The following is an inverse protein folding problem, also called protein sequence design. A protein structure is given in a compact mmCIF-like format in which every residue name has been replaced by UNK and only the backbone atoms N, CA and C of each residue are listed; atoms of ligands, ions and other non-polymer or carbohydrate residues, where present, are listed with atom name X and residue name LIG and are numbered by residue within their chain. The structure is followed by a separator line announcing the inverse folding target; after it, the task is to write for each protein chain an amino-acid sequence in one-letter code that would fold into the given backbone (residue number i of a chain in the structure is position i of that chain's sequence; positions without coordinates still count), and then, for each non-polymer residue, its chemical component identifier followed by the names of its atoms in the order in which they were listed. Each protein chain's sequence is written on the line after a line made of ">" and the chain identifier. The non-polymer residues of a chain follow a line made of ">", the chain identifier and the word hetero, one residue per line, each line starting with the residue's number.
data_IF_615026683944
#
_entry.id   IF_615026683944
#
_cell.length_a   1.000
_cell.length_b   1.000
_cell.length_c   1.000
_cell.angle_alpha   90.00
_cell.angle_beta   90.00
_cell.angle_gamma   90.00
#
_symmetry.space_group_name_H-M   'P 1'
#
loop_
_entity.id
_entity.type
_entity.pdbx_description
1 polymer ?
#
# COMPACT_ATOMS: atom_id res chain seq x y z
N UNK A 1 7.80 9.92 1.98
CA UNK A 1 8.88 10.44 0.74
C UNK A 1 9.13 9.00 -0.28
N UNK A 2 10.21 8.31 0.28
CA UNK A 2 10.71 7.60 -0.76
C UNK A 2 9.96 6.84 -1.33
N UNK A 3 9.12 6.05 0.05
CA UNK A 3 8.20 5.13 -0.28
C UNK A 3 6.56 5.47 -1.27
N UNK A 4 6.38 6.93 -1.69
CA UNK A 4 5.94 7.57 -2.92
C UNK A 4 6.59 7.88 -3.74
N UNK A 5 8.06 8.41 -3.81
CA UNK A 5 8.54 7.78 -5.38
C UNK A 5 8.36 6.86 -5.65
N UNK A 6 8.69 5.50 -4.85
CA UNK A 6 9.07 3.99 -5.17
C UNK A 6 7.86 3.54 -5.73
N UNK A 7 6.45 3.92 -4.79
CA UNK A 7 4.96 4.12 -5.97
C UNK A 7 4.81 4.25 -6.74
N UNK A 8 4.95 5.86 -7.21
CA UNK A 8 5.12 6.26 -8.17
C UNK A 8 5.49 6.05 -9.53
N UNK A 9 6.82 5.37 -9.48
CA UNK A 9 7.89 4.73 -10.42
C UNK A 9 7.13 3.51 -10.41
N UNK A 10 6.59 2.61 -9.97
CA UNK A 10 5.79 1.19 -10.10
C UNK A 10 4.76 1.16 -10.57
N UNK A 11 3.81 2.26 -10.54
CA UNK A 11 2.32 2.28 -10.89
C UNK A 11 2.68 2.79 -12.52
N UNK A 12 4.04 3.57 -12.36
CA UNK A 12 4.27 3.89 -13.77
C UNK A 12 4.57 3.01 -14.69
N UNK A 13 5.52 1.94 -14.17
CA UNK A 13 6.26 1.13 -14.93
C UNK A 13 4.92 -0.09 -15.41
N UNK A 14 4.24 -0.39 -14.41
CA UNK A 14 2.97 -1.27 -14.78
C UNK A 14 2.35 -0.65 -15.84
N UNK A 15 2.16 0.38 -16.14
CA UNK A 15 1.28 1.00 -17.07
C UNK A 15 1.91 1.18 -17.91
N UNK A 16 3.25 1.55 -18.15
CA UNK A 16 4.04 1.13 -19.76
C UNK A 16 4.21 -0.15 -19.99
N UNK A 17 3.86 -1.27 -19.07
CA UNK A 17 4.24 -2.45 -19.86
C UNK A 17 3.09 -2.55 -20.17
N UNK A 18 1.79 -2.45 -19.29
CA UNK A 18 0.25 -2.89 -20.26
C UNK A 18 0.03 -1.90 -21.57
N UNK A 19 0.68 -0.39 -21.19
CA UNK A 19 0.35 0.34 -22.64
C UNK A 19 1.54 -0.76 -23.78
N UNK A 20 2.27 -1.12 -23.36
CA UNK A 20 3.25 -1.51 -24.39
C UNK A 20 2.85 -3.20 -24.78
N UNK A 21 1.97 -3.80 -24.37
CA UNK A 21 1.58 -5.16 -24.87
C UNK A 21 0.46 -4.62 -25.33
N UNK A 22 -0.75 -3.59 -24.97
CA UNK A 22 -1.99 -3.26 -25.90
C UNK A 22 -1.64 -2.92 -27.24
N UNK A 23 -0.29 -2.11 -27.34
CA UNK A 23 -0.23 -1.95 -28.86
C UNK A 23 0.12 -3.21 -29.68
N UNK A 24 1.03 -4.39 -28.82
CA UNK A 24 1.82 -5.67 -29.58
C UNK A 24 0.11 -6.50 -30.19
N UNK A 25 -0.65 -6.27 -28.75
CA UNK A 25 -2.02 -7.20 -29.57
C UNK A 25 -2.93 -6.28 -30.44
N UNK A 26 -2.52 -4.84 -30.83
CA UNK A 26 -3.11 -4.38 -32.01
C UNK A 26 -4.37 -3.62 -31.08
N UNK A 27 -4.15 -3.21 -30.04
CA UNK A 27 -5.15 -2.54 -29.39
C UNK A 27 -5.16 -1.13 -29.16
N UNK A 28 -4.15 -0.54 -30.17
CA UNK A 28 -3.77 0.99 -29.85
C UNK A 28 -4.84 1.63 -29.65
N UNK A 29 -6.03 1.57 -30.50
CA UNK A 29 -7.18 2.71 -30.27
C UNK A 29 -7.92 2.83 -28.79
N UNK A 30 -7.55 1.77 -27.97
CA UNK A 30 -7.77 1.61 -26.53
C UNK A 30 -6.79 2.04 -25.41
N UNK A 31 -5.62 3.00 -25.65
CA UNK A 31 -4.71 3.26 -25.29
C UNK A 31 -5.48 4.44 -24.25
N UNK A 32 -6.08 4.98 -24.27
CA UNK A 32 -6.47 6.42 -23.40
C UNK A 32 -7.81 6.46 -22.58
N UNK A 33 -8.17 4.42 -22.63
CA UNK A 33 -9.32 3.86 -22.40
C UNK A 33 -9.48 3.44 -20.50
N UNK A 34 -9.70 3.81 -19.57
CA UNK A 34 -8.95 3.63 -18.00
C UNK A 34 -9.44 2.19 -17.93
N UNK A 35 -10.95 1.85 -18.26
CA UNK A 35 -11.30 0.43 -18.14
C UNK A 35 -9.88 -0.92 -18.71
N UNK A 36 -9.10 -0.46 -19.54
CA UNK A 36 -8.70 -1.58 -20.39
C UNK A 36 -7.38 -2.06 -19.60
N UNK A 37 -7.01 -0.92 -18.26
CA UNK A 37 -5.93 -0.64 -17.14
C UNK A 37 -6.25 -1.38 -15.92
N UNK A 38 -7.62 -0.99 -15.76
CA UNK A 38 -8.22 -1.50 -14.26
C UNK A 38 -8.86 -2.78 -14.48
N UNK A 39 -8.75 -3.47 -15.44
CA UNK A 39 -9.42 -4.96 -15.51
C UNK A 39 -8.18 -5.79 -14.50
N UNK A 40 -6.90 -5.16 -15.12
CA UNK A 40 -5.91 -6.00 -14.29
C UNK A 40 -4.87 -5.20 -12.89
N UNK A 41 -5.90 -4.49 -12.45
CA UNK A 41 -5.28 -3.76 -11.58
C UNK A 41 -4.66 -2.95 -11.74
N UNK A 42 -4.48 -1.86 -12.98
CA UNK A 42 -3.65 -1.43 -13.38
C UNK A 42 -3.99 0.55 -13.52
N UNK A 43 -3.46 1.13 -12.45
CA UNK A 43 -3.76 2.54 -12.70
C UNK A 43 -3.52 3.26 -14.11
N UNK A 44 -4.53 4.00 -14.25
CA UNK A 44 -4.49 4.61 -15.57
C UNK A 44 -3.67 5.63 -15.43
N UNK A 45 -2.88 6.00 -15.92
CA UNK A 45 -1.38 7.56 -15.97
C UNK A 45 -1.89 8.43 -16.73
N UNK A 46 -2.16 10.06 -16.65
CA UNK A 46 -1.96 10.68 -17.72
C UNK A 46 -0.11 10.82 -17.75
N UNK A 47 0.08 12.01 -18.84
CA UNK A 47 1.38 11.91 -18.75
C UNK A 47 2.15 12.31 -17.91
N UNK A 48 1.43 13.78 -17.54
CA UNK A 48 2.47 14.37 -16.49
C UNK A 48 2.26 13.46 -14.78
N UNK A 49 1.56 12.24 -14.53
CA UNK A 49 1.81 11.59 -13.94
C UNK A 49 2.54 10.30 -13.92
N UNK A 50 3.29 9.92 -15.40
CA UNK A 50 4.31 9.30 -15.23
C UNK A 50 5.58 9.20 -15.27
N UNK A 51 5.92 8.61 -14.48
CA UNK A 51 7.55 8.81 -14.23
C UNK A 51 8.52 9.10 -15.18
N UNK A 52 8.11 8.46 -16.32
CA UNK A 52 9.34 9.06 -17.52
C UNK A 52 8.88 10.63 -17.55
N UNK A 53 7.64 11.43 -17.66
CA UNK A 53 7.82 12.84 -17.37
C UNK A 53 8.45 13.29 -16.08
N UNK A 54 8.12 12.51 -14.80
CA UNK A 54 9.03 13.26 -13.71
C UNK A 54 10.54 13.29 -13.97
N UNK A 55 11.52 12.33 -14.71
CA UNK A 55 12.38 12.20 -14.43
C UNK A 55 13.14 13.46 -15.38
N UNK A 56 12.49 13.44 -16.87
CA UNK A 56 12.80 14.53 -17.50
C UNK A 56 13.14 15.79 -16.90
N UNK A 57 11.61 16.06 -16.04
CA UNK A 57 12.00 17.26 -15.12
C UNK A 57 12.77 17.56 -13.77
N UNK A 58 13.15 16.24 -14.01
CA UNK A 58 14.22 16.05 -12.06
C UNK A 58 14.84 17.22 -11.71
N UNK A 59 15.40 17.96 -13.22
CA UNK A 59 16.10 18.77 -12.55
C UNK A 59 15.72 20.05 -12.52
N UNK A 60 14.82 20.63 -12.84
CA UNK A 60 13.71 21.75 -12.76
C UNK A 60 12.86 22.02 -11.32
N UNK A 61 13.34 23.45 -11.07
CA UNK A 61 12.96 23.98 -9.80
C UNK A 61 11.56 23.74 -8.95
N UNK A 62 10.83 23.35 -10.06
CA UNK A 62 9.07 23.26 -10.00
C UNK A 62 8.73 21.26 -9.56
N UNK A 63 10.22 20.54 -9.58
CA UNK A 63 9.75 19.29 -9.75
C UNK A 63 9.55 18.61 -8.29
N UNK A 64 9.62 19.43 -7.39
CA UNK A 64 8.76 19.27 -5.66
C UNK A 64 7.19 19.21 -6.05
N UNK A 65 6.42 20.90 -7.04
CA UNK A 65 5.40 20.73 -7.27
C UNK A 65 4.90 19.64 -8.24
N UNK A 66 5.42 19.40 -9.13
CA UNK A 66 5.13 18.19 -10.33
C UNK A 66 5.32 16.69 -9.27
N UNK A 67 5.78 16.44 -8.66
CA UNK A 67 5.54 15.13 -7.86
C UNK A 67 4.05 15.47 -6.99
N UNK A 68 4.52 16.78 -6.26
CA UNK A 68 2.61 16.62 -5.72
C UNK A 68 1.67 16.49 -6.52
N UNK A 69 2.16 17.09 -7.32
CA UNK A 69 0.93 16.86 -8.42
C UNK A 69 0.40 15.87 -9.19
N UNK A 70 1.10 15.18 -9.69
CA UNK A 70 1.33 13.89 -10.19
C UNK A 70 0.65 13.20 -9.13
N UNK A 71 0.95 12.67 -8.17
CA UNK A 71 0.20 12.36 -7.14
C UNK A 71 -1.01 12.61 -6.34
N UNK A 72 -1.61 13.76 -6.46
CA UNK A 72 -2.69 14.37 -6.31
C UNK A 72 -3.72 14.13 -7.75
N UNK A 73 -3.19 13.80 -8.84
CA UNK A 73 -4.11 13.53 -10.23
C UNK A 73 -4.13 12.23 -9.81
N UNK A 74 -3.28 10.92 -9.65
CA UNK A 74 -3.36 9.28 -9.33
C UNK A 74 -4.69 9.39 -8.15
N UNK A 75 -4.07 10.37 -7.45
CA UNK A 75 -5.42 10.04 -6.51
C UNK A 75 -6.50 10.57 -6.38
N UNK A 76 -7.14 11.57 -7.18
CA UNK A 76 -8.39 12.00 -7.49
C UNK A 76 -8.92 10.99 -8.90
N UNK A 77 -7.99 10.41 -9.74
CA UNK A 77 -8.68 9.55 -10.56
C UNK A 77 -9.12 8.31 -10.07
N UNK A 78 -8.82 7.26 -8.95
CA UNK A 78 -8.82 6.59 -8.31
C UNK A 78 -9.00 6.30 -7.04
N UNK A 79 -10.14 5.76 -7.38
CA UNK A 79 -10.89 6.21 -5.99
C UNK A 79 -10.35 5.00 -4.66
N UNK A 80 -9.88 3.71 -5.23
CA UNK A 80 -8.95 2.86 -3.88
C UNK A 80 -8.10 3.70 -3.47
N UNK A 81 -7.14 4.77 -4.32
CA UNK A 81 -6.01 5.49 -3.72
C UNK A 81 -6.67 6.72 -2.90
N UNK A 82 -7.81 7.35 -2.56
CA UNK A 82 -8.33 8.12 -1.84
C UNK A 82 -7.87 8.58 -0.33
N UNK A 83 -7.04 9.25 0.18
CA UNK A 83 -6.69 9.05 1.24
C UNK A 83 -5.01 8.81 1.41
N UNK A 84 -4.42 8.19 -0.05
CA UNK A 84 -3.72 7.12 0.45
C UNK A 84 -2.09 7.92 0.38
N UNK A 85 -2.38 8.91 -0.82
CA UNK A 85 -1.55 9.34 -1.20
C UNK A 85 -1.26 11.23 -0.29
N UNK A 86 0.38 11.29 -0.47
CA UNK A 86 0.72 12.56 0.72
C UNK A 86 0.27 13.73 0.00
N UNK A 87 -0.77 14.77 0.46
CA UNK A 87 -1.07 15.76 0.10
C UNK A 87 -0.21 16.96 0.10
N UNK A 88 0.54 17.73 -0.88
CA UNK A 88 1.19 19.19 -1.13
C UNK A 88 2.48 18.55 0.12
N UNK A 89 2.95 17.37 0.04
CA UNK A 89 4.57 17.01 1.13
C UNK A 89 5.62 17.56 0.53
N UNK A 90 5.88 17.42 -1.20
CA UNK A 90 7.32 17.56 -1.48
C UNK A 90 8.06 18.68 -1.39
N UNK A 91 6.58 19.57 -1.78
CA UNK A 91 6.69 21.08 -1.71
C UNK A 91 6.51 21.88 -0.37
N UNK A 92 6.17 21.22 0.77
CA UNK A 92 6.19 21.93 1.52
C UNK A 92 7.73 21.35 3.25
N UNK A 93 8.48 20.29 2.28
CA UNK A 93 9.76 20.07 2.63
C UNK A 93 11.29 20.77 2.18
N UNK A 94 10.60 21.72 1.38
CA UNK A 94 11.92 22.90 0.93
C UNK A 94 13.18 22.22 0.94
N UNK A 95 12.98 21.12 0.28
CA UNK A 95 14.43 20.24 -0.26
C UNK A 95 15.38 20.83 -1.53
N UNK A 96 16.15 20.73 -0.96
CA UNK A 96 17.21 21.17 -2.14
C UNK A 96 16.65 20.16 -3.58
N UNK A 97 16.41 20.66 -4.71
CA UNK A 97 16.10 20.25 -6.13
C UNK A 97 17.36 19.39 -6.54
N UNK A 98 18.63 19.42 -6.25
CA UNK A 98 19.68 18.92 -6.12
C UNK A 98 19.41 17.21 -5.72
N UNK A 99 19.09 17.15 -4.67
CA UNK A 99 18.60 16.23 -3.82
C UNK A 99 17.96 15.23 -4.17
N UNK A 100 16.56 15.49 -4.45
CA UNK A 100 15.51 15.20 -5.01
C UNK A 100 15.84 14.70 -6.54
N UNK A 101 16.45 15.23 -7.02
CA UNK A 101 16.75 15.14 -8.55
C UNK A 101 17.94 13.32 -8.58
N UNK A 102 18.90 13.87 -7.60
CA UNK A 102 19.66 12.36 -7.03
C UNK A 102 18.56 11.58 -6.30
N UNK A 103 17.62 11.68 -5.72
CA UNK A 103 16.66 10.72 -5.38
C UNK A 103 16.08 9.78 -6.33
N UNK A 104 15.32 10.92 -7.31
CA UNK A 104 14.60 10.31 -8.15
C UNK A 104 15.82 9.26 -9.46
N UNK A 105 17.05 9.97 -9.82
CA UNK A 105 18.00 9.24 -10.49
C UNK A 105 18.27 7.76 -9.46
N UNK A 106 18.24 7.41 -8.38
CA UNK A 106 18.51 6.93 -7.84
C UNK A 106 17.24 5.67 -7.60
N UNK A 107 15.91 6.17 -7.54
CA UNK A 107 14.70 5.12 -7.76
C UNK A 107 14.65 4.89 -8.92
N UNK A 108 15.29 5.64 -9.98
CA UNK A 108 14.72 4.77 -11.52
C UNK A 108 15.47 3.95 -12.19
N UNK A 109 16.95 3.56 -11.36
CA UNK A 109 17.61 2.47 -11.42
C UNK A 109 17.00 1.45 -10.51
N UNK A 110 16.05 1.25 -9.92
CA UNK A 110 15.12 0.11 -9.25
C UNK A 110 14.04 -0.21 -10.29
N UNK A 111 14.78 -1.75 -10.74
CA UNK A 111 14.52 -2.81 -11.96
C UNK A 111 12.97 -3.11 -10.97
N UNK A 112 11.62 -2.57 -11.14
CA UNK A 112 10.24 -2.90 -11.22
C UNK A 112 9.81 -4.07 -11.58
N UNK A 113 10.32 -4.50 -12.83
CA UNK A 113 9.92 -5.13 -13.84
C UNK A 113 10.64 -6.05 -14.13
N UNK A 114 10.34 -7.09 -12.98
CA UNK A 114 11.22 -8.34 -13.19
C UNK A 114 11.15 -8.46 -14.67
N UNK A 115 12.72 -9.48 -15.10
CA UNK A 115 12.26 -10.36 -16.12
C UNK A 115 11.64 -11.87 -15.84
N UNK A 116 11.13 -12.46 -16.73
CA UNK A 116 10.53 -13.86 -16.66
C UNK A 116 11.93 -14.82 -16.24
N UNK A 117 12.95 -14.81 -16.12
CA UNK A 117 13.92 -15.58 -16.64
C UNK A 117 14.39 -16.30 -15.72
N UNK A 118 14.63 -16.00 -14.35
CA UNK A 118 15.89 -16.65 -13.03
C UNK A 118 15.29 -16.72 -11.44
N UNK A 119 13.54 -16.99 -11.68
CA UNK A 119 12.85 -17.83 -10.69
C UNK A 119 11.21 -18.23 -11.22
N UNK A 120 11.37 -19.56 -11.36
CA UNK A 120 10.18 -20.48 -11.61
C UNK A 120 8.68 -20.76 -10.83
N UNK A 121 9.16 -20.12 -9.92
CA UNK A 121 8.21 -19.96 -8.58
C UNK A 121 7.63 -18.26 -8.89
N UNK A 122 8.14 -17.33 -9.45
CA UNK A 122 7.67 -16.15 -8.64
C UNK A 122 6.80 -15.17 -10.00
N UNK A 123 5.61 -15.16 -9.21
CA UNK A 123 5.09 -13.95 -10.53
C UNK A 123 5.85 -12.70 -10.29
N UNK A 124 5.47 -11.90 -11.07
CA UNK A 124 6.15 -10.24 -11.39
C UNK A 124 5.42 -9.46 -10.39
N UNK A 125 4.70 -9.62 -10.18
CA UNK A 125 3.52 -9.02 -9.18
C UNK A 125 4.09 -9.25 -7.73
N UNK A 126 4.88 -9.92 -7.46
CA UNK A 126 5.33 -10.60 -6.09
C UNK A 126 6.79 -9.64 -5.92
N UNK A 127 7.30 -9.27 -6.64
CA UNK A 127 8.59 -8.84 -6.49
C UNK A 127 8.91 -7.40 -6.15
N UNK A 128 8.05 -5.97 -6.82
CA UNK A 128 7.86 -5.23 -6.42
C UNK A 128 7.20 -4.77 -5.20
N UNK A 129 6.42 -5.52 -4.73
CA UNK A 129 5.63 -5.60 -3.45
C UNK A 129 6.40 -6.24 -2.47
N UNK A 130 7.59 -7.13 -2.75
CA UNK A 130 8.40 -7.31 -1.86
C UNK A 130 9.41 -6.08 -1.65
N UNK A 131 10.05 -5.78 -2.64
CA UNK A 131 10.65 -4.00 -2.61
C UNK A 131 10.10 -2.62 -1.69
N UNK A 132 8.67 -2.69 -1.97
CA UNK A 132 8.04 -1.88 -0.95
C UNK A 132 7.80 -2.66 0.29
N UNK A 133 7.64 -3.57 1.14
CA UNK A 133 7.95 -4.44 2.45
C UNK A 133 9.09 -4.50 2.85
N UNK A 134 10.25 -4.44 1.72
CA UNK A 134 11.77 -4.30 2.13
C UNK A 134 11.88 -2.78 2.39
N UNK A 135 11.40 -1.86 2.25
CA UNK A 135 11.72 -0.39 2.41
C UNK A 135 10.64 -0.11 3.62
N UNK A 136 9.03 -0.53 3.81
CA UNK A 136 8.66 -0.25 4.72
C UNK A 136 9.86 -1.18 6.05
N UNK A 137 10.04 -2.34 5.97
CA UNK A 137 10.93 -2.69 6.99
C UNK A 137 12.03 -1.78 7.33
N UNK A 138 12.89 -1.28 6.38
CA UNK A 138 14.05 -1.12 6.50
C UNK A 138 13.60 0.39 7.68
N UNK A 139 12.46 1.26 7.34
CA UNK A 139 12.07 2.11 7.87
C UNK A 139 11.78 1.80 9.12
N UNK A 140 10.83 0.98 9.48
CA UNK A 140 10.25 0.76 10.69
C UNK A 140 11.44 0.61 11.79
N UNK A 141 12.42 -0.56 11.14
CA UNK A 141 13.99 -0.44 11.81
C UNK A 141 14.96 0.54 12.28
N UNK A 142 14.30 1.50 11.60
CA UNK A 142 15.31 3.07 12.29
C UNK A 142 14.75 3.10 12.14
N UNK A 143 13.30 3.57 12.72
CA UNK A 143 12.36 4.35 13.66
C UNK A 143 12.40 4.07 14.96
N UNK A 144 13.12 3.08 15.21
CA UNK A 144 13.55 2.69 16.41
C UNK A 144 11.90 2.85 17.54
N UNK A 145 10.80 2.99 17.02
CA UNK A 145 9.78 2.51 17.87
C UNK A 145 9.23 1.15 17.72
N UNK A 146 8.97 0.30 19.02
CA UNK A 146 8.54 -1.08 18.78
C UNK A 146 8.10 -1.27 17.73
N UNK A 147 8.40 -2.44 16.67
CA UNK A 147 8.00 -2.39 15.42
C UNK A 147 6.57 -2.98 15.31
N UNK A 148 5.98 -3.59 16.04
CA UNK A 148 4.10 -4.20 15.63
C UNK A 148 3.30 -3.29 15.45
N UNK A 149 3.17 -2.21 15.65
CA UNK A 149 2.22 -0.76 14.74
C UNK A 149 2.85 -0.77 13.72
N UNK A 150 4.31 -0.49 12.94
CA UNK A 150 4.32 -0.34 11.68
C UNK A 150 4.42 -1.58 10.94
N UNK A 151 4.90 -2.80 10.89
CA UNK A 151 5.20 -3.78 10.32
C UNK A 151 5.76 -4.39 11.15
N UNK A 152 4.48 -5.57 10.93
CA UNK A 152 4.78 -7.03 11.45
C UNK A 152 5.79 -8.18 10.58
N UNK A 153 7.20 -8.39 10.99
CA UNK A 153 8.16 -9.46 9.86
C UNK A 153 7.70 -10.33 9.37
N UNK A 154 7.52 -10.64 8.49
CA UNK A 154 7.40 -11.65 7.24
C UNK A 154 7.10 -12.93 7.89
N UNK A 155 7.85 -13.50 8.66
CA UNK A 155 7.89 -14.82 9.70
C UNK A 155 7.36 -14.80 10.34
N UNK A 156 6.26 -13.97 11.29
CA UNK A 156 5.66 -14.11 12.08
C UNK A 156 4.25 -14.04 11.20
N UNK A 157 4.07 -13.28 10.25
CA UNK A 157 2.71 -13.21 10.14
C UNK A 157 2.18 -14.59 8.94
N UNK A 158 3.81 -14.94 8.37
CA UNK A 158 3.41 -16.53 7.74
C UNK A 158 2.91 -17.20 8.88
N UNK A 159 3.62 -17.66 9.96
CA UNK A 159 2.94 -18.51 11.00
C UNK A 159 1.81 -17.99 11.36
N UNK A 160 0.92 -16.90 11.73
CA UNK A 160 0.09 -16.78 12.16
C UNK A 160 -1.02 -16.99 11.03
N UNK A 161 -0.34 -16.71 9.82
CA UNK A 161 -2.04 -17.07 8.71
C UNK A 161 -1.67 -18.62 8.30
N UNK A 162 -1.28 -19.74 8.28
CA UNK A 162 -0.48 -20.84 8.21
C UNK A 162 -1.36 -21.11 9.09
N UNK A 163 -1.29 -20.91 10.55
CA UNK A 163 -2.14 -21.43 11.56
C UNK A 163 -3.12 -21.45 11.45
N UNK A 164 -3.91 -19.96 11.15
CA UNK A 164 -5.30 -19.99 11.16
C UNK A 164 -6.33 -20.53 10.21
N UNK A 165 -5.34 -20.69 9.15
CA UNK A 165 -6.23 -20.95 7.83
C UNK A 165 -7.31 -20.21 7.10
N UNK A 166 -7.39 -19.05 6.95
CA UNK A 166 -8.15 -18.08 6.44
C UNK A 166 -8.53 -18.43 5.13
N UNK A 167 -8.94 -19.61 4.76
CA UNK A 167 -9.38 -20.05 3.17
C UNK A 167 -11.02 -19.04 3.02
N UNK A 168 -11.87 -18.32 3.72
CA UNK A 168 -13.11 -17.94 3.16
C UNK A 168 -13.80 -17.05 4.43
N UNK A 169 -14.53 -15.70 4.11
CA UNK A 169 -14.72 -15.07 5.18
C UNK A 169 -14.54 -14.00 5.29
N UNK A 170 -14.54 -13.21 6.56
CA UNK A 170 -13.93 -12.25 6.70
C UNK A 170 -12.67 -12.12 7.99
N UNK A 171 -11.66 -11.32 7.40
CA UNK A 171 -10.37 -11.52 8.12
C UNK A 171 -10.41 -9.73 8.57
N UNK A 172 -10.23 -9.58 10.06
CA UNK A 172 -9.87 -8.10 10.83
C UNK A 172 -8.50 -8.23 11.04
N UNK A 173 -8.15 -7.04 10.99
CA UNK A 173 -6.82 -6.55 11.81
C UNK A 173 -7.65 -5.01 12.34
N UNK A 174 -8.15 -5.25 14.00
CA UNK A 174 -7.65 -3.89 14.33
C UNK A 174 -6.49 -2.32 14.52
N UNK A 175 -5.64 -2.97 14.13
CA UNK A 175 -4.66 -2.33 14.40
C UNK A 175 -3.44 -2.46 12.94
N UNK A 176 -3.82 -2.66 12.15
CA UNK A 176 -3.10 -3.36 10.69
C UNK A 176 -1.88 -2.41 10.25
N UNK A 177 -1.46 -1.76 10.89
CA UNK A 177 -0.37 -1.22 10.84
C UNK A 177 -0.10 -0.83 8.59
N UNK A 178 0.35 -1.49 8.39
CA UNK A 178 1.09 -1.44 7.10
C UNK A 178 0.03 -2.12 6.28
N UNK A 179 -0.74 -2.75 6.66
CA UNK A 179 -2.03 -3.85 6.03
C UNK A 179 -0.65 -5.20 5.93
N UNK A 180 0.59 -5.64 6.47
CA UNK A 180 1.27 -6.51 6.18
C UNK A 180 0.78 -8.18 6.55
N UNK A 181 -0.39 -7.88 7.38
CA UNK A 181 -1.00 -8.80 7.82
C UNK A 181 -2.08 -9.35 6.45
N UNK A 182 -2.46 -8.47 5.94
CA UNK A 182 -3.91 -9.53 4.78
C UNK A 182 -2.86 -9.32 3.71
N UNK A 183 -1.45 -8.89 3.30
CA UNK A 183 -0.92 -9.22 2.02
C UNK A 183 -0.86 -10.72 1.96
N UNK A 184 -0.36 -10.66 3.42
CA UNK A 184 0.22 -12.63 3.48
C UNK A 184 -0.81 -13.69 4.11
N UNK A 185 -2.19 -13.03 4.22
CA UNK A 185 -3.15 -13.66 3.98
C UNK A 185 -3.75 -13.72 2.93
N UNK A 186 -3.32 -13.24 1.86
CA UNK A 186 -4.01 -13.31 0.83
C UNK A 186 -2.81 -14.07 0.07
N UNK A 187 -1.95 -14.17 0.06
CA UNK A 187 -0.34 -14.65 -0.39
C UNK A 187 -0.78 -16.22 0.47
N UNK A 188 -1.21 -16.46 1.52
CA UNK A 188 -1.53 -17.62 1.57
C UNK A 188 -2.96 -18.99 1.19
N UNK A 189 -3.57 -18.18 0.71
CA UNK A 189 -4.88 -18.56 0.34
C UNK A 189 -4.53 -18.65 -1.11
N UNK A 190 -3.59 -17.57 -1.88
CA UNK A 190 -3.63 -18.50 -3.28
C UNK A 190 -2.81 -19.20 -3.09
N UNK A 191 -1.24 -19.55 -2.39
CA UNK A 191 -0.67 -20.33 -2.77
C UNK A 191 -0.84 -22.06 -1.97
N UNK A 192 -2.27 -21.99 -1.58
CA UNK A 192 -3.20 -23.25 -1.55
C UNK A 192 -4.01 -23.28 -2.56
N UNK A 193 -4.06 -23.11 -3.18
CA UNK A 193 -5.33 -22.83 -4.67
C UNK A 193 -6.28 -22.16 -4.12
N UNK A 194 -6.84 -21.27 -3.18
CA UNK A 194 -7.75 -21.06 -2.68
C UNK A 194 -8.10 -19.67 -3.91
N UNK A 195 -9.03 -18.92 -3.44
CA UNK A 195 -9.39 -17.79 -4.10
C UNK A 195 -9.48 -16.41 -3.31
N UNK A 196 -8.82 -15.88 -3.49
CA UNK A 196 -8.65 -13.89 -3.22
C UNK A 196 -9.84 -13.61 -3.32
N UNK A 197 -10.91 -13.68 -3.84
CA UNK A 197 -12.21 -13.28 -3.79
C UNK A 197 -13.47 -13.54 -2.73
N UNK A 198 -12.84 -15.00 -2.19
CA UNK A 198 -13.64 -15.51 -1.08
C UNK A 198 -13.61 -15.08 0.37
N UNK A 199 -12.41 -14.11 0.31
CA UNK A 199 -12.17 -13.36 2.05
C UNK A 199 -12.37 -11.84 1.69
N UNK A 200 -12.82 -10.93 2.77
CA UNK A 200 -13.05 -9.52 2.61
C UNK A 200 -12.34 -8.96 4.07
N UNK A 201 -11.07 -8.70 3.45
CA UNK A 201 -10.36 -7.80 4.57
C UNK A 201 -10.84 -6.72 4.96
N UNK A 202 -10.95 -6.30 6.41
CA UNK A 202 -11.55 -5.15 7.30
C UNK A 202 -10.15 -4.73 8.24
N UNK A 203 -9.94 -3.96 8.26
CA UNK A 203 -8.87 -3.32 9.18
C UNK A 203 -9.35 -1.92 9.79
N UNK A 204 -8.24 -1.12 10.70
CA UNK A 204 -8.22 -0.28 11.30
C UNK A 204 -6.78 0.04 11.78
N UNK A 205 -6.39 1.65 11.58
CA UNK A 205 -5.02 2.34 12.04
C UNK A 205 -5.31 2.97 12.52
N UNK A 206 -4.37 3.18 13.53
CA UNK A 206 -4.80 5.27 14.58
C UNK A 206 -3.99 6.15 13.46
N UNK A 207 -2.77 5.67 13.07
CA UNK A 207 -1.82 6.98 12.97
C UNK A 207 -2.19 7.27 11.29
N UNK A 208 -2.45 8.52 10.70
CA UNK A 208 -2.72 8.75 9.26
C UNK A 208 -1.28 8.62 8.19
N UNK A 209 -0.38 8.29 8.95
CA UNK A 209 1.06 7.88 8.20
C UNK A 209 1.23 6.64 8.00
N UNK A 210 0.27 5.73 8.97
CA UNK A 210 0.63 4.12 8.65
C UNK A 210 -0.48 4.26 7.85
N UNK A 211 -1.86 4.31 8.14
CA UNK A 211 -3.25 4.26 7.12
C UNK A 211 -2.57 4.93 5.50
N UNK A 212 -1.95 5.67 5.57
CA UNK A 212 -1.22 6.14 4.10
C UNK A 212 -0.85 4.61 3.32
N UNK A 213 0.20 4.26 4.56
CA UNK A 213 1.01 3.26 3.87
C UNK A 213 0.26 1.70 3.45
N UNK A 214 -0.96 1.66 4.43
CA UNK A 214 -1.70 0.45 4.01
C UNK A 214 -2.15 0.64 2.81
N UNK A 215 -2.72 1.54 2.18
CA UNK A 215 -3.74 1.72 1.16
C UNK A 215 -2.75 1.89 0.34
N UNK A 216 -1.66 2.26 -0.01
CA UNK A 216 -0.83 2.15 -0.87
C UNK A 216 0.26 0.85 -1.22
N UNK A 217 0.28 -0.16 0.17
CA UNK A 217 0.72 -1.36 0.06
C UNK A 217 -0.35 -2.30 -1.00
N UNK A 218 -1.35 -2.14 -0.21
CA UNK A 218 -2.73 -2.87 -0.78
C UNK A 218 -3.17 -2.49 -2.20
N UNK A 219 -2.91 -1.18 -2.40
CA UNK A 219 -2.94 -1.14 -3.83
C UNK A 219 -2.14 -1.26 -5.02
N UNK A 220 -0.74 -1.36 -4.22
CA UNK A 220 0.55 -2.02 -5.49
C UNK A 220 0.06 -3.25 -5.71
N UNK A 221 -0.39 -4.49 -5.24
CA UNK A 221 -0.87 -5.60 -4.84
C UNK A 221 -2.20 -5.70 -6.20
N UNK A 222 -2.94 -4.79 -6.12
CA UNK A 222 -4.43 -5.11 -6.50
C UNK A 222 -5.74 -5.54 -5.52
N UNK A 223 -5.31 -5.31 -4.02
CA UNK A 223 -6.22 -5.90 -3.04
C UNK A 223 -6.79 -4.83 -2.57
N UNK A 224 -7.92 -5.05 -1.80
CA UNK A 224 -9.39 -4.27 -1.53
C UNK A 224 -9.18 -4.29 -0.24
N UNK A 225 -9.53 -3.49 0.97
CA UNK A 225 -9.44 -3.55 2.11
C UNK A 225 -10.22 -2.56 2.51
N UNK A 226 -11.49 -2.74 3.50
CA UNK A 226 -12.14 -1.71 4.22
C UNK A 226 -11.42 -1.20 5.42
N UNK A 227 -10.20 0.23 5.97
CA UNK A 227 -10.16 0.24 6.62
C UNK A 227 -10.49 1.45 7.32
N UNK A 228 -12.04 1.51 7.13
CA UNK A 228 -12.37 2.46 7.66
C UNK A 228 -12.36 3.42 6.87
N UNK A 229 -13.54 4.72 7.68
CA UNK A 229 -13.13 6.03 7.03
C UNK A 229 -11.92 7.25 6.76
N UNK A 230 -11.81 6.98 8.03
CA UNK A 230 -9.97 7.35 8.46
C UNK A 230 -9.64 6.94 9.52
N UNK A 231 -8.25 6.92 9.61
CA UNK A 231 -6.97 7.08 10.66
C UNK A 231 -8.46 7.31 12.06
N UNK A 232 -7.99 6.16 12.86
CA UNK A 232 -8.87 6.29 14.08
C UNK A 232 -8.59 5.07 15.49
N UNK A 233 -8.53 5.69 16.52
CA UNK A 233 -8.23 4.66 17.92
C UNK A 233 -9.72 3.85 17.81
N UNK A 234 -8.93 2.21 17.50
CA UNK A 234 -10.10 1.26 17.97
C UNK A 234 -10.55 1.25 18.74
N UNK A 235 -9.94 1.89 20.26
CA UNK A 235 -11.12 1.64 21.03
C UNK A 235 -11.93 3.06 21.37
N UNK A 236 -11.89 4.19 21.26
CA UNK A 236 -12.44 5.38 20.98
C UNK A 236 -13.43 5.62 19.60
N UNK A 237 -12.81 4.69 18.37
CA UNK A 237 -13.49 5.49 17.95
C UNK A 237 -13.52 4.01 16.49
N UNK A 238 -14.66 3.23 16.64
CA UNK A 238 -14.69 1.96 16.21
C UNK A 238 -15.49 2.02 14.44
N UNK A 239 -14.12 1.86 13.52
CA UNK A 239 -14.69 2.12 11.94
C UNK A 239 -15.51 0.83 11.93
N UNK A 240 -15.67 -0.36 12.65
CA UNK A 240 -16.74 -1.59 11.96
C UNK A 240 -17.09 -2.37 13.00
N UNK A 241 -17.89 -0.88 13.69
CA UNK A 241 -18.73 -1.80 15.13
C UNK A 241 -19.86 -3.21 14.96
N UNK A 242 -20.13 -3.07 13.69
CA UNK A 242 -21.13 -3.96 13.41
C UNK A 242 -20.51 -5.58 12.52
N UNK A 243 -18.91 -5.56 12.62
CA UNK A 243 -18.66 -6.30 12.19
C UNK A 243 -17.86 -7.40 13.26
N UNK A 244 -18.58 -8.68 12.61
CA UNK A 244 -18.42 -10.21 13.29
C UNK A 244 -17.77 -10.67 11.82
N UNK A 245 -16.00 -10.99 12.07
CA UNK A 245 -15.42 -11.56 11.44
C UNK A 245 -15.21 -12.86 11.87
N UNK A 246 -14.92 -13.84 11.02
CA UNK A 246 -14.32 -14.93 11.08
C UNK A 246 -13.16 -15.26 11.45
N UNK A 247 -11.90 -14.37 10.93
CA UNK A 247 -10.57 -14.57 11.67
C UNK A 247 -10.65 -13.19 11.79
N UNK A 248 -9.38 -13.11 13.38
CA UNK A 248 -8.77 -11.81 13.60
C UNK A 248 -7.35 -12.09 13.74
N UNK A 249 -6.93 -11.17 13.22
CA UNK A 249 -4.94 -11.39 13.10
C UNK A 249 -4.66 -9.85 13.49
N UNK A 250 -4.15 -9.63 14.49
CA UNK A 250 -3.44 -8.33 15.00
C UNK A 250 -2.46 -8.39 15.37
N UNK A 251 -1.74 -7.80 15.80
CA UNK A 251 0.13 -7.26 16.56
C UNK A 251 0.04 -6.02 17.00
N UNK A 252 -0.82 -5.45 17.78
CA UNK A 252 -1.15 -4.52 18.87
C UNK A 252 0.21 -3.79 19.02
N UNK A 253 0.31 -2.60 19.71
CA UNK A 253 1.22 -1.85 20.13
C UNK A 253 1.49 -2.89 21.49
N UNK A 254 2.92 -3.13 21.82
CA UNK A 254 2.84 -3.71 22.87
C UNK A 254 3.02 -2.65 24.05
N UNK A 255 2.77 -3.23 25.65
CA UNK A 255 2.51 -1.80 26.94
C UNK A 255 2.30 -0.78 26.36
N UNK A 256 1.18 -0.55 25.84
CA UNK A 256 0.52 0.69 25.02
C UNK A 256 0.04 0.96 26.59
N UNK A 257 0.62 2.66 26.99
CA UNK A 257 0.44 3.58 28.68
C UNK A 257 -0.69 4.30 28.25
N UNK A 258 -1.09 4.56 29.22
CA UNK A 258 -2.24 6.09 28.91
C UNK A 258 -3.81 6.04 27.81
N UNK A 259 -4.00 4.62 27.27
CA UNK A 259 -4.91 4.51 26.18
C UNK A 259 -5.89 4.93 26.60
N UNK A 260 -6.55 5.09 27.82
CA UNK A 260 -7.69 5.90 28.32
C UNK A 260 -7.61 6.21 29.93
N UNK A 261 -8.29 6.83 30.17
CA UNK A 261 -8.70 6.96 31.54
C UNK A 261 -9.57 6.28 32.36
N UNK A 262 -9.33 6.16 34.06
CA UNK A 262 -10.27 5.47 34.74
C UNK A 262 -12.31 5.38 34.44
N UNK A 263 -12.05 6.84 34.08
CA UNK A 263 -13.50 7.00 34.05
C UNK A 263 -14.32 6.62 32.58
N UNK A 264 -12.87 6.49 31.47
CA UNK A 264 -13.73 6.20 30.23
C UNK A 264 -13.86 4.71 29.88
N UNK A 265 -14.39 4.60 29.11
CA UNK A 265 -15.03 2.95 28.26
C UNK A 265 -15.47 2.06 29.84
N UNK A 266 -15.88 2.24 30.77
CA UNK A 266 -16.93 1.99 32.05
C UNK A 266 -17.85 1.10 31.53
N UNK A 267 -18.38 1.12 30.87
CA UNK A 267 -19.58 0.45 30.31
C UNK A 267 -19.80 -0.16 28.88
N UNK A 268 -18.61 -0.55 28.55
CA UNK A 268 -18.07 -0.65 27.00
C UNK A 268 -18.26 -2.28 26.87
N UNK A 269 -19.45 -2.88 25.88
CA UNK A 269 -19.52 -4.04 25.71
C UNK A 269 -17.96 -4.87 24.97
N UNK A 270 -16.89 -4.35 25.11
CA UNK A 270 -15.88 -5.27 24.70
C UNK A 270 -15.37 -5.79 25.85
N UNK A 271 -15.74 -5.39 27.32
CA UNK A 271 -15.64 -5.58 28.12
C UNK A 271 -16.58 -6.24 29.33
N UNK A 272 -17.73 -6.42 28.68
CA UNK A 272 -18.97 -6.74 29.20
C UNK A 272 -18.76 -8.35 29.62
#
# INVERSE_FOLDING_TARGET
>A
MVLSLVFLKFISDKFEARRKKMIADGQADFLEMEVFYQQDNIFYLPEEARWSFIKQNAKQDDIAVRIDTALSTIEKRNPTLKGALPDNYFSRQNLETKKLASLIDTIDNIETLAHETDVETLSKEDLVGRVYEYFLGKFAATEGKGGGEFYTPKCVVTLLTEMLEPFQGKIYDPCCGSAGMFVQSVKFVESHQGKSRDIALYGQELTATTYKLAKMNLAIRGLSANLGERPANTFFSDQHPDLKADYILANPPFNLKDWRNEAELTEDPRFA
#
